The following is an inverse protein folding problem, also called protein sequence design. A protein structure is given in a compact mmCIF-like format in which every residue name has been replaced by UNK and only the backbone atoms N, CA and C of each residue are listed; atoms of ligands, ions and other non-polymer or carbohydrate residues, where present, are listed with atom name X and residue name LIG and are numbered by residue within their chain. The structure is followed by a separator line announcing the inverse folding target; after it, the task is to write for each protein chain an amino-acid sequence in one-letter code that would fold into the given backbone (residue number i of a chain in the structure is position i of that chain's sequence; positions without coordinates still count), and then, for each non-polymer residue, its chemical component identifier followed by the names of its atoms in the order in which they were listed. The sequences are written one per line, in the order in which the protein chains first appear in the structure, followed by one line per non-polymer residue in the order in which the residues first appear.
data_IF_580743602129
#
_entry.id   IF_580743602129
#
_cell.length_a   1.000
_cell.length_b   1.000
_cell.length_c   1.000
_cell.angle_alpha   90.00
_cell.angle_beta   90.00
_cell.angle_gamma   90.00
#
_symmetry.space_group_name_H-M   'P 1'
#
loop_
_entity.id
_entity.type
_entity.pdbx_description
1 polymer ?
#
# COMPACT_ATOMS: atom_id res chain seq x y z
N UNK A 1 -19.94 13.31 3.54
CA UNK A 1 -21.10 13.80 2.47
C UNK A 1 -21.60 14.05 1.09
N UNK A 2 -22.21 13.56 0.57
CA UNK A 2 -22.49 13.98 -0.91
C UNK A 2 -23.90 14.90 -0.86
N UNK A 3 -23.84 15.63 -1.44
CA UNK A 3 -25.16 17.19 -1.67
C UNK A 3 -25.09 17.31 -3.32
N UNK A 4 -25.62 16.35 -4.03
CA UNK A 4 -26.27 17.02 -5.48
C UNK A 4 -26.78 18.90 -5.10
N UNK A 5 -26.42 19.79 -6.24
CA UNK A 5 -26.77 20.30 -6.45
C UNK A 5 -27.32 20.69 -7.66
N UNK A 6 -28.75 20.48 -7.68
CA UNK A 6 -29.57 20.54 -8.68
C UNK A 6 -29.65 21.50 -9.54
N UNK A 7 -28.80 22.26 -10.32
CA UNK A 7 -28.70 23.76 -11.19
C UNK A 7 -29.53 23.62 -12.01
N UNK A 8 -29.62 24.74 -12.84
CA UNK A 8 -31.26 24.57 -14.11
C UNK A 8 -30.06 24.56 -14.64
N UNK A 9 -30.57 22.99 -15.11
CA UNK A 9 -29.99 22.25 -16.35
C UNK A 9 -30.22 22.64 -18.03
N UNK A 10 -29.31 23.46 -18.73
CA UNK A 10 -29.30 23.21 -20.35
C UNK A 10 -29.64 21.88 -20.37
N UNK A 11 -30.28 21.47 -21.53
CA UNK A 11 -30.44 19.66 -21.96
C UNK A 11 -28.87 19.25 -22.29
N UNK A 12 -28.19 18.04 -21.60
CA UNK A 12 -27.05 17.83 -22.31
C UNK A 12 -26.02 18.06 -21.19
N UNK A 13 -26.04 18.90 -20.57
CA UNK A 13 -24.81 18.93 -19.81
C UNK A 13 -25.51 19.09 -18.05
N UNK A 14 -24.72 17.60 -18.02
CA UNK A 14 -24.88 17.60 -16.34
C UNK A 14 -23.58 18.35 -15.53
N UNK A 15 -23.93 19.40 -14.82
CA UNK A 15 -22.96 20.08 -14.61
C UNK A 15 -22.77 19.26 -13.50
N UNK A 16 -21.96 19.30 -13.00
CA UNK A 16 -20.53 18.62 -12.01
C UNK A 16 -20.75 19.40 -10.68
N UNK A 17 -21.33 19.81 -10.18
CA UNK A 17 -21.91 20.72 -8.47
C UNK A 17 -21.75 19.70 -7.57
N UNK A 18 -20.61 18.59 -7.42
CA UNK A 18 -20.36 18.01 -6.29
C UNK A 18 -19.44 18.59 -5.38
N UNK A 19 -19.69 18.36 -4.03
CA UNK A 19 -18.65 18.54 -3.11
C UNK A 19 -18.34 17.63 -2.36
N UNK A 20 -16.81 16.85 -2.52
CA UNK A 20 -16.53 16.07 -1.39
C UNK A 20 -15.78 16.70 -0.70
N UNK A 21 -15.73 16.60 0.68
CA UNK A 21 -14.52 16.96 1.45
C UNK A 21 -14.23 16.27 3.08
N UNK A 22 -13.17 16.05 3.25
CA UNK A 22 -13.29 15.64 4.78
C UNK A 22 -13.94 16.32 6.22
N UNK A 23 -14.69 17.50 5.53
CA UNK A 23 -14.65 18.03 6.54
C UNK A 23 -16.30 17.49 7.01
N UNK A 24 -17.09 16.98 8.21
CA UNK A 24 -18.13 16.49 8.23
C UNK A 24 -18.91 17.64 9.18
N UNK A 25 -18.70 18.52 9.22
CA UNK A 25 -19.47 19.41 9.41
C UNK A 25 -20.34 19.53 10.58
N UNK A 26 -21.40 20.40 10.97
CA UNK A 26 -22.02 20.50 12.22
C UNK A 26 -22.91 18.92 12.33
N UNK A 27 -23.17 17.89 11.60
CA UNK A 27 -23.70 16.71 11.19
C UNK A 27 -22.69 15.70 11.33
N UNK A 28 -21.40 15.92 12.48
CA UNK A 28 -20.66 14.70 13.05
C UNK A 28 -21.25 14.70 14.24
N UNK A 29 -21.30 15.48 14.57
CA UNK A 29 -22.19 14.86 16.27
C UNK A 29 -23.40 14.26 16.56
N UNK A 30 -24.11 13.89 14.97
CA UNK A 30 -25.52 13.52 14.82
C UNK A 30 -24.72 12.03 14.46
N UNK A 31 -23.96 12.30 13.49
CA UNK A 31 -23.20 10.72 12.87
C UNK A 31 -22.51 9.94 14.16
N UNK A 32 -22.16 10.57 14.84
CA UNK A 32 -21.28 10.36 15.91
C UNK A 32 -22.01 8.90 16.98
N UNK A 33 -23.74 9.56 17.47
CA UNK A 33 -24.25 9.06 17.94
C UNK A 33 -25.16 7.42 17.23
N UNK A 34 -25.02 7.57 16.38
CA UNK A 34 -25.71 6.18 15.17
C UNK A 34 -24.66 4.74 16.10
N UNK A 35 -25.56 4.02 16.43
CA UNK A 35 -25.02 3.08 16.65
C UNK A 35 -24.53 2.08 15.28
N UNK A 36 -22.98 2.07 15.50
CA UNK A 36 -22.85 1.18 14.69
C UNK A 36 -23.23 -0.18 14.56
N UNK A 37 -24.14 -0.55 13.20
CA UNK A 37 -24.49 -1.91 13.05
C UNK A 37 -23.01 -2.63 12.46
N UNK A 38 -22.05 -2.28 11.97
CA UNK A 38 -20.88 -3.26 11.02
C UNK A 38 -19.90 -2.98 12.00
N UNK A 39 -19.36 -4.19 12.62
CA UNK A 39 -18.47 -4.00 13.41
C UNK A 39 -17.38 -5.06 12.64
N UNK A 40 -16.32 -4.90 12.11
CA UNK A 40 -15.18 -6.07 12.01
C UNK A 40 -14.47 -6.58 12.90
N UNK A 41 -14.91 -6.57 13.92
CA UNK A 41 -13.99 -6.23 14.98
C UNK A 41 -13.96 -8.37 15.06
N UNK A 42 -12.99 -9.16 15.36
CA UNK A 42 -13.20 -10.84 15.95
C UNK A 42 -13.45 -11.16 14.61
N UNK A 43 -13.80 -10.77 13.33
CA UNK A 43 -13.83 -11.42 12.07
C UNK A 43 -13.00 -11.69 11.55
N UNK A 44 -13.11 -12.77 10.86
CA UNK A 44 -11.81 -13.30 9.87
C UNK A 44 -12.09 -12.99 8.42
N UNK A 45 -10.98 -12.33 8.15
CA UNK A 45 -10.99 -11.84 6.59
C UNK A 45 -9.81 -13.23 6.02
N UNK A 46 -10.08 -13.80 4.94
CA UNK A 46 -8.95 -14.85 4.06
C UNK A 46 -8.59 -13.90 2.53
N UNK A 47 -7.49 -12.80 2.82
CA UNK A 47 -7.37 -11.98 1.46
C UNK A 47 -6.38 -13.09 0.84
N UNK A 48 -6.78 -12.94 -0.52
CA UNK A 48 -5.82 -13.78 -1.59
C UNK A 48 -4.95 -12.48 -2.11
N UNK A 49 -3.69 -12.43 -2.08
CA UNK A 49 -3.03 -11.37 -2.92
C UNK A 49 -2.23 -12.18 -4.00
N UNK A 50 -2.45 -12.19 -5.20
CA UNK A 50 -1.97 -12.08 -6.32
C UNK A 50 -0.55 -11.44 -6.12
N UNK A 51 0.39 -11.77 -6.45
CA UNK A 51 2.07 -11.37 -6.65
C UNK A 51 2.38 -11.82 -7.48
N UNK A 52 2.92 -10.73 -8.70
CA UNK A 52 3.77 -10.81 -9.42
C UNK A 52 4.71 -10.08 -9.38
N UNK A 53 6.25 -10.84 -9.56
CA UNK A 53 7.91 -10.73 -9.71
C UNK A 53 8.00 -10.58 -10.97
N UNK A 54 8.94 -9.87 -11.22
CA UNK A 54 9.24 -9.58 -12.67
C UNK A 54 10.76 -9.10 -12.39
N UNK A 55 12.13 -9.75 -12.63
CA UNK A 55 13.58 -9.49 -12.92
C UNK A 55 13.74 -9.16 -14.38
N UNK A 56 14.72 -8.47 -14.64
CA UNK A 56 15.35 -8.30 -15.92
C UNK A 56 17.16 -8.77 -15.35
N UNK A 57 17.38 -9.77 -16.37
CA UNK A 57 19.00 -10.07 -16.08
C UNK A 57 18.71 -10.33 -18.24
N UNK A 58 19.21 -8.94 -18.27
CA UNK A 58 20.15 -8.46 -19.57
C UNK A 58 21.26 -9.45 -20.84
N UNK A 59 21.88 -11.06 -19.54
CA UNK A 59 22.56 -11.32 -20.26
C UNK A 59 22.33 -12.76 -21.02
N UNK A 60 21.82 -13.45 -19.60
CA UNK A 60 21.15 -14.98 -19.72
C UNK A 60 19.41 -14.98 -20.33
N UNK A 61 18.56 -14.33 -19.54
CA UNK A 61 17.48 -14.42 -19.80
C UNK A 61 16.67 -12.89 -19.90
N UNK A 62 16.05 -12.90 -20.89
CA UNK A 62 15.51 -11.21 -20.72
C UNK A 62 14.53 -11.05 -19.43
N UNK A 63 13.35 -11.83 -18.73
CA UNK A 63 12.62 -11.73 -17.64
C UNK A 63 12.82 -12.98 -17.09
N UNK A 64 12.72 -13.06 -15.86
CA UNK A 64 12.47 -13.87 -14.70
C UNK A 64 10.99 -13.79 -14.20
N UNK A 65 10.58 -14.43 -14.40
CA UNK A 65 8.93 -14.14 -13.44
C UNK A 65 8.95 -15.79 -11.95
N UNK A 66 8.15 -14.76 -11.06
CA UNK A 66 7.69 -15.53 -10.19
C UNK A 66 6.08 -15.00 -9.87
N UNK A 67 5.37 -15.91 -9.58
CA UNK A 67 3.91 -15.66 -9.74
C UNK A 67 3.37 -16.65 -8.55
N UNK A 68 2.76 -15.87 -7.35
CA UNK A 68 2.75 -16.58 -5.87
C UNK A 68 0.90 -15.98 -6.45
N UNK A 69 0.43 -17.04 -5.40
CA UNK A 69 -0.97 -16.64 -4.63
C UNK A 69 -0.70 -16.70 -3.16
N UNK A 70 -0.53 -15.35 -2.77
CA UNK A 70 -0.32 -15.54 -1.38
C UNK A 70 -1.65 -15.14 -0.35
N UNK A 71 -2.24 -16.36 0.35
CA UNK A 71 -3.48 -16.06 0.96
C UNK A 71 -3.17 -15.57 2.14
N UNK A 72 -4.04 -14.68 3.00
CA UNK A 72 -3.35 -13.93 4.56
C UNK A 72 -4.65 -14.32 5.18
N UNK A 73 -4.81 -14.19 6.39
CA UNK A 73 -5.52 -14.34 7.29
C UNK A 73 -5.41 -12.99 7.74
N UNK A 74 -6.87 -12.18 7.84
CA UNK A 74 -6.84 -10.57 9.25
C UNK A 74 -7.58 -10.65 9.61
N UNK A 75 -7.21 -10.26 10.76
CA UNK A 75 -8.56 -9.98 12.09
C UNK A 75 -8.01 -9.03 12.99
N UNK A 76 -8.81 -8.04 12.98
CA UNK A 76 -9.06 -7.02 13.78
C UNK A 76 -9.53 -7.19 15.54
N UNK A 77 -8.75 -7.17 16.72
CA UNK A 77 -9.36 -7.63 17.97
C UNK A 77 -10.28 -6.05 18.52
N UNK A 78 -9.28 -5.18 18.19
CA UNK A 78 -9.71 -3.80 18.81
C UNK A 78 -9.78 -2.70 17.70
N UNK A 79 -10.08 -1.74 17.93
CA UNK A 79 -9.67 -0.39 16.65
C UNK A 79 -8.13 -0.05 16.62
N UNK A 80 -7.96 -0.02 14.94
CA UNK A 80 -7.19 0.58 14.61
C UNK A 80 -6.23 -0.95 14.20
N UNK A 81 -6.16 -1.86 15.19
CA UNK A 81 -5.07 -3.26 15.04
C UNK A 81 -5.48 -4.18 13.92
N UNK A 82 -4.49 -4.33 13.64
CA UNK A 82 -4.77 -5.89 12.47
C UNK A 82 -3.65 -6.78 12.78
N UNK A 83 -3.91 -8.04 12.75
CA UNK A 83 -3.21 -9.34 12.59
C UNK A 83 -3.18 -9.62 11.42
N UNK A 84 -2.33 -10.16 10.50
CA UNK A 84 -1.99 -10.61 9.33
C UNK A 84 -1.15 -11.48 9.16
N UNK A 85 -1.35 -13.02 8.99
CA UNK A 85 -0.58 -14.33 8.76
C UNK A 85 -1.06 -14.71 7.20
N UNK A 86 0.24 -14.36 6.46
CA UNK A 86 0.11 -14.61 4.99
C UNK A 86 1.04 -16.06 4.88
N UNK A 87 0.42 -17.23 3.84
CA UNK A 87 1.49 -18.16 3.53
C UNK A 87 1.50 -17.58 1.71
N UNK A 88 2.66 -17.86 0.88
CA UNK A 88 3.44 -17.73 -0.59
C UNK A 88 3.01 -19.12 -0.74
N UNK A 89 2.26 -19.01 -1.56
CA UNK A 89 2.36 -20.47 -2.44
C UNK A 89 2.37 -19.86 -4.21
N UNK A 90 3.95 -20.62 -4.24
CA UNK A 90 4.24 -20.34 -5.75
C UNK A 90 3.48 -21.32 -6.89
N UNK A 91 2.85 -20.25 -7.80
CA UNK A 91 2.43 -21.08 -9.23
C UNK A 91 3.15 -21.32 -9.92
N UNK A 92 4.25 -20.45 -10.16
CA UNK A 92 4.85 -20.11 -11.70
C UNK A 92 6.46 -19.59 -11.02
N UNK A 93 7.15 -20.23 -11.22
CA UNK A 93 8.54 -19.87 -11.34
C UNK A 93 9.24 -20.20 -12.48
N UNK A 94 10.03 -19.16 -13.43
CA UNK A 94 10.63 -18.79 -14.46
C UNK A 94 12.33 -18.40 -14.10
N UNK A 95 13.01 -18.74 -13.74
CA UNK A 95 14.31 -18.16 -13.45
C UNK A 95 14.46 -17.91 -12.24
N UNK A 96 13.64 -18.05 -11.13
CA UNK A 96 13.99 -17.81 -9.57
C UNK A 96 14.97 -18.78 -9.18
N UNK A 97 15.55 -18.85 -7.76
CA UNK A 97 16.08 -19.89 -6.70
C UNK A 97 14.60 -21.20 -6.73
N UNK A 98 15.18 -22.16 -6.44
CA UNK A 98 14.38 -23.52 -6.31
C UNK A 98 14.09 -23.05 -4.80
N UNK A 99 14.51 -22.16 -3.55
CA UNK A 99 14.01 -22.21 -2.56
C UNK A 99 12.60 -21.41 -2.69
N UNK A 100 12.13 -20.56 -3.64
CA UNK A 100 10.71 -20.12 -4.30
C UNK A 100 9.90 -20.65 -4.30
N UNK A 101 10.55 -22.25 -4.71
CA UNK A 101 9.20 -23.30 -4.99
C UNK A 101 9.04 -23.84 -4.04
N UNK A 102 8.93 -23.37 -2.52
CA UNK A 102 8.71 -24.18 -1.94
C UNK A 102 7.53 -22.89 -1.27
N UNK A 103 6.32 -23.89 -0.40
CA UNK A 103 5.01 -23.07 0.21
C UNK A 103 6.11 -22.40 1.58
N UNK A 104 6.10 -21.32 1.62
CA UNK A 104 6.58 -20.70 3.22
C UNK A 104 5.67 -19.76 3.60
N UNK A 105 6.42 -19.22 4.90
CA UNK A 105 5.04 -17.78 5.47
C UNK A 105 5.55 -16.86 4.75
N UNK A 106 5.02 -15.72 4.39
CA UNK A 106 5.26 -14.00 4.09
C UNK A 106 4.86 -13.44 4.98
N UNK A 107 4.00 -12.26 5.00
CA UNK A 107 3.80 -11.02 6.31
C UNK A 107 3.17 -12.18 7.47
N UNK A 108 4.05 -11.97 8.67
CA UNK A 108 3.50 -12.31 10.09
C UNK A 108 3.26 -11.24 10.81
N UNK A 109 2.28 -10.64 11.47
CA UNK A 109 2.83 -9.85 12.11
C UNK A 109 0.96 -8.77 12.78
N UNK A 110 1.51 -8.06 13.41
CA UNK A 110 0.49 -6.80 13.82
C UNK A 110 0.53 -5.51 13.73
N UNK A 111 -0.18 -5.14 13.54
CA UNK A 111 -0.11 -3.53 12.92
C UNK A 111 -1.06 -2.48 13.95
N UNK A 112 -0.76 -1.92 14.21
CA UNK A 112 -1.69 -0.95 15.14
C UNK A 112 -1.56 0.89 14.51
N UNK A 113 -2.94 1.21 14.11
CA UNK A 113 -3.26 2.22 13.22
C UNK A 113 -3.62 3.05 14.63
N UNK A 114 -3.38 4.38 14.89
CA UNK A 114 -3.73 5.21 15.86
C UNK A 114 -3.67 6.91 14.63
N UNK A 115 -5.05 7.05 15.15
CA UNK A 115 -5.46 9.07 14.67
C UNK A 115 -5.38 10.07 15.62
N UNK A 116 -4.39 10.60 15.75
CA UNK A 116 -4.08 11.85 16.18
C UNK A 116 -4.72 13.08 16.15
N UNK A 117 -4.91 13.97 17.35
CA UNK A 117 -5.17 15.24 16.99
C UNK A 117 -4.39 15.74 15.05
N UNK A 118 -5.32 16.89 15.02
CA UNK A 118 -4.81 17.26 13.39
C UNK A 118 -4.39 16.55 12.40
N UNK A 119 -5.36 15.55 12.60
CA UNK A 119 -5.85 14.65 11.22
C UNK A 119 -4.16 13.71 10.75
N UNK A 120 -3.24 13.63 12.04
CA UNK A 120 -2.15 13.02 11.71
C UNK A 120 -2.60 11.07 12.23
N UNK A 121 -1.47 10.34 11.43
CA UNK A 121 -2.18 9.38 11.57
C UNK A 121 -0.47 8.48 11.18
N UNK A 122 -0.68 7.87 12.67
CA UNK A 122 0.43 6.73 13.04
C UNK A 122 -0.10 5.46 12.76
N UNK A 123 1.07 4.82 12.56
CA UNK A 123 1.04 2.99 12.19
C UNK A 123 2.51 2.66 12.92
N UNK A 124 2.10 1.65 13.89
CA UNK A 124 2.84 0.91 14.22
C UNK A 124 2.76 -0.64 13.61
N UNK A 125 3.75 -1.24 12.96
CA UNK A 125 4.17 -2.67 12.61
C UNK A 125 5.27 -3.49 13.44
N UNK A 126 4.50 -4.86 14.18
CA UNK A 126 5.93 -5.55 14.24
C UNK A 126 5.40 -6.95 13.82
N UNK A 127 7.05 -7.69 13.50
CA UNK A 127 6.28 -8.74 12.46
C UNK A 127 7.42 -9.14 11.52
N UNK A 128 7.18 -10.37 11.01
CA UNK A 128 8.00 -10.82 9.52
C UNK A 128 7.32 -9.96 8.44
N UNK A 129 7.96 -8.87 7.59
CA UNK A 129 8.18 -8.60 6.79
C UNK A 129 8.57 -8.99 5.22
N UNK A 130 8.00 -8.01 3.90
CA UNK A 130 8.66 -8.89 2.86
C UNK A 130 10.38 -8.51 3.14
N UNK A 131 10.91 -8.95 1.88
CA UNK A 131 12.74 -8.51 1.14
C UNK A 131 13.21 -9.78 3.06
N UNK A 132 12.50 -10.94 3.23
CA UNK A 132 13.45 -11.71 4.84
C UNK A 132 13.46 -10.66 5.87
N UNK A 133 12.69 -9.61 6.30
CA UNK A 133 12.84 -8.91 7.42
C UNK A 133 12.06 -9.37 8.44
N UNK A 134 12.87 -9.54 9.74
CA UNK A 134 11.58 -8.98 10.63
C UNK A 134 12.15 -7.82 11.65
N UNK A 135 11.15 -7.23 12.31
CA UNK A 135 11.01 -6.48 13.35
C UNK A 135 9.97 -5.54 14.04
N UNK A 136 10.46 -4.13 13.60
CA UNK A 136 9.37 -2.93 14.19
C UNK A 136 9.48 -1.87 13.08
N UNK A 137 8.46 -1.36 12.28
CA UNK A 137 8.18 -0.29 11.25
C UNK A 137 7.21 0.54 11.95
N UNK A 138 7.41 1.95 11.81
CA UNK A 138 6.69 3.00 12.52
C UNK A 138 6.26 3.62 11.18
N UNK A 139 5.10 4.44 11.12
CA UNK A 139 4.91 5.20 9.98
C UNK A 139 3.73 6.18 10.24
N UNK A 140 4.54 7.58 10.17
CA UNK A 140 3.95 8.94 10.77
C UNK A 140 3.24 9.44 9.68
N UNK A 141 2.09 9.79 9.10
CA UNK A 141 1.81 11.00 7.84
C UNK A 141 0.86 11.71 8.47
N UNK A 142 0.71 13.00 7.74
CA UNK A 142 -0.23 14.31 7.62
C UNK A 142 -0.14 14.56 6.63
N UNK A 143 -1.68 14.69 6.57
CA UNK A 143 -2.82 15.77 5.47
C UNK A 143 -3.15 16.77 5.94
N UNK A 144 -2.65 17.65 5.12
CA UNK A 144 -3.10 19.11 5.60
C UNK A 144 -4.80 19.24 5.50
N UNK A 145 -5.25 19.64 6.40
CA UNK A 145 -6.77 19.75 6.58
C UNK A 145 -7.48 20.72 5.71
N UNK A 146 -7.17 21.78 5.44
CA UNK A 146 -7.64 23.26 4.59
C UNK A 146 -6.92 22.82 3.18
N UNK A 147 -6.26 22.19 2.95
CA UNK A 147 -5.96 21.49 1.44
C UNK A 147 -4.86 20.10 1.03
N UNK A 148 -5.92 19.24 1.22
CA UNK A 148 -5.65 17.97 1.09
C UNK A 148 -4.67 17.22 -0.22
N UNK A 149 -4.50 18.64 -1.10
CA UNK A 149 -3.62 18.21 -1.74
C UNK A 149 -1.79 17.80 -1.19
N UNK A 150 -1.88 18.54 -0.34
CA UNK A 150 -0.59 18.40 0.64
C UNK A 150 -0.67 17.65 1.70
N UNK A 151 0.62 17.31 1.81
CA UNK A 151 1.01 15.93 3.14
C UNK A 151 2.62 15.60 3.14
N UNK A 152 3.11 15.23 4.48
CA UNK A 152 4.18 15.08 5.15
C UNK A 152 4.04 13.68 5.35
N UNK A 153 4.90 12.22 5.39
CA UNK A 153 5.16 11.55 5.61
C UNK A 153 6.47 11.22 6.04
N UNK A 154 6.77 10.32 7.45
CA UNK A 154 7.83 9.82 7.84
C UNK A 154 7.52 8.65 8.30
N UNK A 155 8.27 7.55 8.12
CA UNK A 155 8.74 6.30 7.96
C UNK A 155 10.19 5.75 8.97
N UNK A 156 9.73 4.93 9.64
CA UNK A 156 11.67 4.39 10.73
C UNK A 156 11.16 3.24 10.59
N UNK A 157 12.32 2.26 10.52
CA UNK A 157 11.92 0.77 10.32
C UNK A 157 13.95 0.19 11.21
N UNK A 158 13.28 -0.53 12.34
CA UNK A 158 14.30 -1.40 12.81
C UNK A 158 14.24 -2.46 12.66
N UNK A 159 14.91 -3.40 12.12
CA UNK A 159 14.97 -4.84 10.94
C UNK A 159 15.84 -5.16 11.06
N UNK A 160 16.02 -6.46 11.26
CA UNK A 160 16.92 -7.63 11.27
C UNK A 160 16.49 -8.69 10.00
N UNK A 161 17.58 -9.54 9.31
CA UNK A 161 17.07 -10.15 8.24
C UNK A 161 16.49 -11.80 8.96
N UNK A 162 15.51 -12.24 8.19
CA UNK A 162 15.42 -13.56 9.04
C UNK A 162 14.34 -14.08 7.63
N UNK A 163 15.00 -15.44 7.34
CA UNK A 163 14.43 -16.48 6.14
C UNK A 163 13.46 -17.41 6.55
N UNK A 164 12.46 -17.94 5.67
CA UNK A 164 12.06 -19.04 5.66
C UNK A 164 12.58 -20.37 5.10
N UNK A 165 12.69 -21.16 5.57
CA UNK A 165 13.25 -22.92 4.84
C UNK A 165 12.09 -23.41 5.20
N UNK A 166 10.91 -23.36 4.28
CA UNK A 166 9.50 -24.15 4.45
C UNK A 166 8.41 -23.54 5.74
N UNK A 167 8.97 -24.05 7.04
CA UNK A 167 8.29 -23.41 8.15
C UNK A 167 9.26 -23.29 9.05
N UNK A 168 10.43 -23.63 9.02
CA UNK A 168 11.12 -23.31 9.91
C UNK A 168 11.95 -21.45 9.85
N UNK A 169 12.12 -20.83 10.76
CA UNK A 169 12.71 -19.05 10.50
C UNK A 169 14.16 -19.57 10.67
N UNK A 170 15.00 -18.50 10.27
CA UNK A 170 16.17 -18.64 10.70
C UNK A 170 16.36 -16.99 10.24
N UNK A 171 17.31 -16.87 12.05
CA UNK A 171 17.13 -15.31 12.31
C UNK A 171 18.62 -14.62 11.80
N UNK A 172 18.80 -13.51 11.26
CA UNK A 172 20.45 -13.34 11.19
C UNK A 172 20.63 -12.36 12.55
N UNK A 173 21.93 -12.00 12.64
CA UNK A 173 22.27 -11.25 14.01
C UNK A 173 22.05 -9.98 13.77
N UNK A 174 22.59 -9.58 12.48
CA UNK A 174 22.76 -7.88 12.63
C UNK A 174 21.36 -7.33 11.95
N UNK A 175 20.82 -6.16 12.73
CA UNK A 175 20.48 -5.32 12.93
C UNK A 175 20.17 -4.23 11.86
N UNK A 176 19.39 -3.52 10.86
CA UNK A 176 19.89 -2.31 10.40
C UNK A 176 18.29 -1.43 10.44
N UNK A 177 18.55 -0.46 10.58
CA UNK A 177 17.88 1.09 10.77
C UNK A 177 17.76 1.40 9.55
N UNK A 178 16.39 1.77 8.94
CA UNK A 178 16.14 2.06 7.74
C UNK A 178 15.19 3.68 8.14
N UNK A 179 15.27 4.76 6.95
CA UNK A 179 14.15 6.24 7.59
C UNK A 179 13.83 6.44 6.22
N UNK A 180 12.52 7.34 5.90
CA UNK A 180 12.14 8.08 5.13
C UNK A 180 11.41 9.46 5.41
N UNK A 181 11.36 10.26 5.21
CA UNK A 181 10.76 11.47 5.10
C UNK A 181 10.53 12.56 3.61
N UNK A 182 9.59 12.47 3.50
CA UNK A 182 8.93 12.61 2.18
C UNK A 182 8.07 14.47 2.26
N UNK A 183 7.46 14.61 0.99
CA UNK A 183 6.72 15.42 1.29
C UNK A 183 5.38 14.65 -0.16
N UNK A 184 3.99 14.87 -0.08
CA UNK A 184 3.19 14.27 -1.14
C UNK A 184 2.71 15.85 -1.57
N UNK A 185 2.20 15.74 -2.83
CA UNK A 185 1.61 17.10 -3.42
C UNK A 185 0.36 16.04 -4.59
N UNK A 186 -0.97 16.38 -4.45
CA UNK A 186 -1.78 15.94 -5.67
C UNK A 186 -2.38 16.86 -6.46
N UNK A 187 -2.37 16.19 -7.77
CA UNK A 187 -2.70 17.60 -8.67
C UNK A 187 -4.02 16.95 -9.13
N UNK A 188 -5.54 17.70 -8.74
CA UNK A 188 -6.58 17.54 -8.68
C UNK A 188 -6.88 17.04 -10.50
N UNK A 189 -6.67 18.41 -10.92
CA UNK A 189 -7.16 18.42 -12.48
C UNK A 189 -6.54 16.96 -13.15
N UNK A 190 -5.60 16.60 -13.27
CA UNK A 190 -5.28 15.59 -13.42
C UNK A 190 -5.06 14.03 -12.81
N UNK A 191 -5.64 14.42 -11.82
CA UNK A 191 -5.72 12.60 -10.48
C UNK A 191 -4.09 12.22 -10.49
N UNK A 192 -3.35 13.24 -10.35
CA UNK A 192 -1.37 13.08 -10.55
C UNK A 192 -0.81 13.45 -8.97
N UNK A 193 -0.60 12.31 -8.52
CA UNK A 193 0.02 12.25 -7.02
C UNK A 193 1.44 12.53 -7.61
N UNK A 194 2.40 13.39 -6.75
CA UNK A 194 3.73 13.18 -6.58
C UNK A 194 4.54 13.33 -5.60
N UNK A 195 4.93 12.18 -4.97
CA UNK A 195 5.55 12.33 -3.69
C UNK A 195 7.32 12.78 -3.99
N UNK A 196 7.83 13.10 -2.80
CA UNK A 196 9.61 13.75 -2.80
C UNK A 196 10.33 13.08 -1.59
N UNK A 197 10.66 12.31 -1.71
CA UNK A 197 11.15 11.29 -0.19
C UNK A 197 12.56 11.35 -0.17
N UNK A 198 13.19 11.80 1.14
CA UNK A 198 14.95 11.60 0.99
C UNK A 198 14.68 10.17 2.19
N UNK A 199 15.55 9.24 1.71
CA UNK A 199 15.54 7.89 2.25
C UNK A 199 16.83 7.63 2.78
N UNK A 200 16.82 6.36 3.84
CA UNK A 200 17.68 5.37 4.03
C UNK A 200 17.53 3.85 3.99
N UNK A 201 18.32 3.30 3.32
CA UNK A 201 18.09 2.03 2.45
C UNK A 201 18.73 1.02 3.84
N UNK A 202 18.59 -0.06 3.55
CA UNK A 202 18.50 -1.54 4.40
C UNK A 202 20.35 -1.14 4.33
N UNK A 203 21.14 -1.58 3.47
CA UNK A 203 22.39 -1.01 3.55
C UNK A 203 22.97 -0.02 3.95
N UNK A 204 22.09 1.38 4.06
CA UNK A 204 22.93 2.24 5.10
C UNK A 204 22.88 3.72 4.53
N UNK A 205 22.52 3.28 3.07
CA UNK A 205 22.95 4.18 1.89
C UNK A 205 21.61 5.19 2.15
N UNK A 206 21.94 6.90 1.43
CA UNK A 206 21.00 7.82 1.58
C UNK A 206 20.84 8.05 0.17
N UNK A 207 19.79 8.51 -0.17
CA UNK A 207 18.94 8.78 -1.21
C UNK A 207 17.78 9.49 -1.38
N UNK A 208 17.86 10.03 -2.70
CA UNK A 208 16.54 10.74 -2.35
C UNK A 208 15.84 9.91 -4.03
N UNK A 209 14.46 9.85 -3.98
CA UNK A 209 13.08 9.24 -4.11
C UNK A 209 11.87 10.50 -4.65
N UNK A 210 11.86 10.45 -6.23
CA UNK A 210 10.98 10.73 -6.79
C UNK A 210 9.68 10.09 -7.27
N UNK A 211 8.52 10.17 -6.96
CA UNK A 211 7.44 9.21 -7.60
C UNK A 211 6.49 9.74 -8.16
N UNK A 212 6.01 9.76 -9.69
CA UNK A 212 5.00 10.39 -10.23
C UNK A 212 3.66 9.92 -10.49
N UNK A 213 2.90 9.42 -10.33
CA UNK A 213 1.37 8.49 -10.18
C UNK A 213 0.64 9.12 -10.82
N UNK A 214 -0.01 8.88 -11.52
CA UNK A 214 -1.45 9.00 -12.02
C UNK A 214 -2.14 7.93 -11.72
N UNK A 215 -3.47 7.98 -11.31
CA UNK A 215 -4.55 7.67 -10.80
C UNK A 215 -5.48 7.39 -11.70
N UNK A 216 -6.19 6.01 -12.32
CA UNK A 216 -7.56 5.89 -13.19
C UNK A 216 -8.03 5.21 -12.08
N UNK A 217 -9.64 5.29 -12.31
CA UNK A 217 -10.66 3.86 -11.54
C UNK A 217 -10.40 3.09 -11.03
N UNK A 218 -9.63 2.21 -12.35
CA UNK A 218 -9.48 0.76 -11.97
C UNK A 218 -7.69 0.24 -12.10
N UNK A 219 -6.80 1.78 -12.44
CA UNK A 219 -5.30 1.19 -12.73
C UNK A 219 -5.09 2.57 -12.10
N UNK A 220 -3.48 2.59 -12.16
CA UNK A 220 -2.74 3.72 -11.46
C UNK A 220 -1.46 3.25 -11.89
N UNK A 221 -0.78 4.52 -13.09
CA UNK A 221 0.30 4.59 -13.48
C UNK A 221 1.47 5.17 -12.81
N UNK A 222 2.82 4.70 -12.66
CA UNK A 222 3.77 5.69 -11.84
C UNK A 222 5.04 5.64 -12.54
N UNK A 223 5.74 6.70 -12.29
CA UNK A 223 6.82 6.79 -12.64
C UNK A 223 7.71 6.35 -11.49
N UNK A 224 9.19 6.70 -11.39
CA UNK A 224 9.68 6.90 -10.12
C UNK A 224 11.10 6.97 -10.86
N UNK A 225 12.17 7.72 -10.28
CA UNK A 225 13.47 8.39 -10.43
C UNK A 225 13.99 8.42 -9.19
N UNK A 226 15.44 7.99 -9.10
CA UNK A 226 16.27 7.21 -7.74
C UNK A 226 17.56 7.88 -7.47
N UNK A 227 18.32 8.13 -7.16
CA UNK A 227 19.53 8.31 -6.66
C UNK A 227 19.85 7.62 -5.40
N UNK A 228 21.11 7.09 -5.31
CA UNK A 228 21.06 6.95 -3.59
C UNK A 228 22.87 7.01 -4.06
N UNK A 229 23.83 7.25 -2.46
CA UNK A 229 24.78 7.24 -2.47
C UNK A 229 25.74 6.46 -2.96
N UNK A 230 26.85 6.46 -3.66
CA UNK A 230 27.75 5.03 -4.42
C UNK A 230 26.80 4.57 -5.25
N UNK A 231 25.77 4.73 -5.94
CA UNK A 231 25.31 4.28 -7.24
C UNK A 231 24.65 4.85 -8.57
N UNK A 232 24.36 4.51 -9.27
CA UNK A 232 24.13 4.94 -10.44
C UNK A 232 22.54 5.47 -10.26
N UNK A 233 22.35 6.23 -10.81
CA UNK A 233 20.60 7.09 -10.97
C UNK A 233 20.15 5.79 -11.16
N UNK A 234 18.82 5.40 -10.81
CA UNK A 234 17.63 4.20 -11.30
C UNK A 234 16.70 5.06 -11.05
N UNK A 235 15.73 4.57 -12.58
CA UNK A 235 14.26 4.59 -12.54
C UNK A 235 13.31 3.14 -13.19
N UNK A 236 12.10 3.53 -12.67
CA UNK A 236 11.11 2.49 -13.65
C UNK A 236 10.00 2.98 -14.08
N UNK A 237 9.06 2.04 -13.57
CA UNK A 237 7.28 2.53 -13.73
C UNK A 237 6.87 1.29 -12.63
N UNK A 238 5.64 1.75 -12.56
CA UNK A 238 4.82 0.75 -11.51
C UNK A 238 3.42 0.96 -12.45
N UNK A 239 2.67 0.07 -12.43
CA UNK A 239 1.47 -0.47 -12.91
C UNK A 239 0.75 -1.18 -11.83
N UNK A 240 -0.37 -0.79 -11.49
CA UNK A 240 -1.51 -1.32 -10.40
C UNK A 240 -3.18 -1.10 -10.93
N UNK A 241 -3.68 -2.29 -10.99
CA UNK A 241 -4.35 -2.78 -11.40
C UNK A 241 -5.44 -2.91 -10.57
N UNK A 242 -7.13 -2.09 -10.09
CA UNK A 242 -7.98 -2.67 -8.95
C UNK A 242 -8.43 -4.54 -9.63
N UNK A 243 -8.43 -5.22 -9.11
CA UNK A 243 -9.10 -6.37 -8.28
C UNK A 243 -10.81 -6.21 -8.28
N UNK A 244 -11.40 -7.04 -8.76
CA UNK A 244 -13.20 -6.94 -8.34
C UNK A 244 -13.44 -6.81 -7.72
N UNK A 245 -14.47 -5.67 -7.02
CA UNK A 245 -14.63 -6.00 -5.35
C UNK A 245 -16.12 -6.99 -5.73
N UNK A 246 -15.24 -8.10 -5.17
CA UNK A 246 -16.99 -8.84 -4.79
C UNK A 246 -17.39 -8.37 -3.56
N UNK A 247 -18.12 -7.58 -3.09
CA UNK A 247 -19.55 -7.24 -2.61
C UNK A 247 -19.80 -8.86 -1.59
N UNK A 248 -19.02 -9.25 -0.92
CA UNK A 248 -19.74 -10.47 -0.11
C UNK A 248 -20.20 -9.76 1.44
N UNK A 249 -21.67 -9.72 1.49
CA UNK A 249 -22.48 -9.57 2.31
C UNK A 249 -21.91 -10.52 3.46
N UNK A 250 -20.85 -9.99 4.42
CA UNK A 250 -20.64 -10.99 5.51
C UNK A 250 -21.82 -11.36 6.53
N UNK A 251 -21.53 -12.72 6.49
CA UNK A 251 -22.58 -13.65 7.51
C UNK A 251 -22.30 -13.78 8.90
N UNK A 252 -22.33 -12.81 9.46
CA UNK A 252 -21.52 -13.33 11.13
C UNK A 252 -20.92 -13.23 11.15
N UNK A 253 -19.93 -14.27 11.83
CA UNK A 253 -18.85 -15.01 11.92
C UNK A 253 -18.14 -15.55 11.16
N UNK A 254 -18.70 -15.87 10.18
CA UNK A 254 -17.77 -16.66 9.07
C UNK A 254 -17.58 -16.37 8.37
N UNK A 255 -15.66 -17.02 8.50
CA UNK A 255 -14.93 -16.16 7.58
C UNK A 255 -14.99 -15.58 6.22
N UNK A 256 -14.95 -14.56 5.69
CA UNK A 256 -15.07 -14.40 4.52
C UNK A 256 -13.63 -14.21 3.56
N UNK A 257 -13.76 -15.16 2.53
CA UNK A 257 -12.59 -14.89 1.36
C UNK A 257 -12.85 -14.21 0.19
N UNK A 258 -11.63 -13.04 0.17
CA UNK A 258 -11.92 -11.95 -0.95
C UNK A 258 -10.79 -11.71 -1.87
N UNK A 259 -10.32 -11.63 -3.12
CA UNK A 259 -9.34 -10.94 -3.48
C UNK A 259 -8.63 -9.41 -2.65
N UNK A 260 -7.36 -9.86 -3.06
CA UNK A 260 -6.93 -7.99 -2.47
C UNK A 260 -7.78 -6.85 -3.15
N UNK A 261 -7.61 -5.86 -3.17
CA UNK A 261 -7.82 -4.35 -3.47
C UNK A 261 -7.46 -4.49 -4.73
N UNK A 262 -6.04 -4.78 -4.93
CA UNK A 262 -5.51 -4.15 -6.11
C UNK A 262 -4.29 -5.31 -6.44
N UNK A 263 -3.82 -5.33 -7.79
CA UNK A 263 -2.34 -6.04 -8.21
C UNK A 263 -1.78 -5.30 -8.21
N UNK A 264 -0.17 -5.25 -7.81
CA UNK A 264 0.61 -4.02 -8.71
C UNK A 264 1.86 -4.97 -9.27
N UNK A 265 2.09 -4.47 -10.35
CA UNK A 265 3.76 -4.75 -10.77
C UNK A 265 4.83 -3.42 -10.74
N UNK A 266 5.47 -3.43 -10.69
CA UNK A 266 6.91 -2.18 -10.86
C UNK A 266 8.10 -3.30 -11.72
N UNK A 267 8.50 -2.06 -12.67
CA UNK A 267 9.38 -2.85 -13.61
C UNK A 267 10.88 -1.52 -13.29
N UNK A 268 11.77 -1.94 -12.93
CA UNK A 268 12.57 -1.19 -12.64
C UNK A 268 13.77 -1.10 -13.92
N UNK A 269 14.56 0.00 -14.45
CA UNK A 269 15.46 0.26 -15.68
C UNK A 269 17.12 -0.12 -15.15
N UNK A 270 17.09 -0.10 -14.15
CA UNK A 270 18.65 -0.21 -13.51
C UNK A 270 18.89 -1.00 -12.44
N UNK A 271 20.03 -1.35 -12.20
CA UNK A 271 21.07 -2.42 -11.34
C UNK A 271 19.91 -3.09 -10.35
N UNK A 272 20.35 -4.34 -10.71
CA UNK A 272 19.44 -4.95 -8.73
C UNK A 272 19.69 -4.71 -7.62
N UNK A 273 20.71 -3.70 -6.93
CA UNK A 273 21.30 -3.80 -5.89
C UNK A 273 20.44 -2.82 -5.41
N UNK A 274 18.95 -2.28 -5.73
CA UNK A 274 17.95 -1.61 -6.06
C UNK A 274 16.62 -2.22 -5.32
N UNK A 275 16.67 -3.52 -5.50
CA UNK A 275 15.46 -4.45 -4.89
C UNK A 275 15.76 -4.57 -3.66
N UNK A 276 17.03 -5.02 -2.82
CA UNK A 276 16.96 -5.29 -1.82
C UNK A 276 16.87 -4.01 -0.69
N UNK A 277 17.21 -2.75 -1.29
CA UNK A 277 16.71 -1.70 -0.59
C UNK A 277 16.08 -1.23 0.51
N UNK A 278 14.74 -1.78 0.22
CA UNK A 278 13.57 -1.24 1.15
C UNK A 278 12.86 -2.51 1.39
N UNK A 279 11.69 -2.63 2.15
CA UNK A 279 11.14 -3.53 2.52
C UNK A 279 9.25 -3.07 2.73
N UNK A 280 8.16 -3.74 2.50
CA UNK A 280 7.22 -3.49 3.07
C UNK A 280 7.04 -4.44 4.39
N UNK A 281 6.07 -3.47 5.15
CA UNK A 281 5.55 -3.56 6.58
C UNK A 281 4.61 -4.67 6.61
N UNK A 282 3.65 -4.49 5.53
CA UNK A 282 2.13 -5.25 5.48
C UNK A 282 1.92 -5.82 3.92
N UNK A 283 1.33 -7.05 4.28
CA UNK A 283 0.90 -7.55 2.77
C UNK A 283 0.28 -6.59 1.47
N UNK A 284 -1.17 -5.89 3.10
CA UNK A 284 -1.79 -4.87 2.02
C UNK A 284 -0.83 -3.19 1.32
N UNK A 285 0.08 -3.16 2.19
CA UNK A 285 1.36 -1.92 1.50
C UNK A 285 1.49 -2.43 0.31
N UNK A 286 1.01 -1.89 -0.96
CA UNK A 286 1.17 -2.06 -2.36
C UNK A 286 2.31 -1.10 -2.46
N UNK A 287 3.53 -1.21 -3.89
CA UNK A 287 3.70 -0.37 -4.54
C UNK A 287 3.18 1.12 -4.79
N UNK A 288 2.14 1.25 -4.52
CA UNK A 288 1.61 2.55 -5.00
C UNK A 288 0.54 3.02 -3.74
N UNK A 289 0.24 3.98 -3.19
CA UNK A 289 -0.37 4.85 -2.25
C UNK A 289 -1.97 4.33 -2.79
N UNK A 290 -2.72 3.92 -1.95
CA UNK A 290 -4.18 3.44 -2.41
C UNK A 290 -4.53 4.96 -2.10
N UNK A 291 -5.42 5.93 -2.68
CA UNK A 291 -6.00 6.80 -3.14
C UNK A 291 -7.61 6.75 -2.99
N UNK A 292 -8.29 5.65 -2.30
CA UNK A 292 -9.36 5.30 -2.31
C UNK A 292 -10.11 6.80 -1.26
N UNK A 293 -9.66 6.82 -1.05
CA UNK A 293 -10.08 8.30 0.05
C UNK A 293 -9.64 9.80 0.09
N UNK A 294 -9.30 10.04 -1.19
CA UNK A 294 -8.74 11.29 -1.86
C UNK A 294 -9.80 11.80 -2.32
N UNK A 295 -10.27 13.21 -1.60
CA UNK A 295 -11.96 13.38 -1.74
C UNK A 295 -11.45 14.40 -3.73
N UNK A 296 -10.29 14.31 -3.99
CA UNK A 296 -10.38 15.31 -5.43
C UNK A 296 -10.26 13.57 -6.36
N UNK A 297 -10.27 12.57 -5.93
CA UNK A 297 -10.22 11.67 -7.00
C UNK A 297 -11.43 10.99 -6.69
N UNK A 298 -12.10 11.09 -5.63
CA UNK A 298 -13.88 10.65 -5.87
C UNK A 298 -14.68 11.70 -6.50
N UNK A 299 -14.36 12.39 -6.09
CA UNK A 299 -14.95 13.41 -6.79
C UNK A 299 -14.64 13.90 -8.79
N UNK A 300 -13.56 13.36 -9.21
CA UNK A 300 -13.82 13.43 -10.38
C UNK A 300 -14.47 11.78 -11.10
N UNK A 301 -14.36 10.67 -10.20
CA UNK A 301 -15.29 9.43 -10.53
C UNK A 301 -16.67 9.18 -10.09
N UNK A 302 -17.53 10.30 -9.38
CA UNK A 302 -18.32 10.12 -8.87
C UNK A 302 -19.50 10.25 -10.09
N UNK A 303 -19.26 10.44 -11.14
CA UNK A 303 -20.13 10.63 -12.21
C UNK A 303 -20.22 8.81 -13.05
N UNK A 304 -18.88 8.00 -12.67
CA UNK A 304 -18.61 7.06 -13.23
C UNK A 304 -19.16 5.79 -12.19
N UNK A 305 -20.02 6.16 -11.31
CA UNK A 305 -20.21 5.30 -10.23
C UNK A 305 -21.72 4.75 -10.58
#
# INVERSE_FOLDING_TARGET
FYKPIIGDSVPGVARRDWDVSYSLGRNWKKVGKVKKKNSSLFKVDVVIYPELSLKNLVITQIYQVLFNLAPAIEVSFWKGMRLTAQLEVPIYNDGYPDMYNKIHPGFIGVSQTVRLPYNIWGTLTVGHFSSERYGVDMKISHRFIRDNRFGIEGRVGYTGAAYWDRFTCHFGTQKKMTWSVGGYFYWPQYNVETTMKLEQYLLGEKGVRIDIIRHFRYASIGFYAMKAQGAKSNGGFRFQIALPPYKYKRKGYIPRVTPSKNMGIAYNAGNERYYYKGFRANASENIMSNNSFNPYFIKSELLNF
#
